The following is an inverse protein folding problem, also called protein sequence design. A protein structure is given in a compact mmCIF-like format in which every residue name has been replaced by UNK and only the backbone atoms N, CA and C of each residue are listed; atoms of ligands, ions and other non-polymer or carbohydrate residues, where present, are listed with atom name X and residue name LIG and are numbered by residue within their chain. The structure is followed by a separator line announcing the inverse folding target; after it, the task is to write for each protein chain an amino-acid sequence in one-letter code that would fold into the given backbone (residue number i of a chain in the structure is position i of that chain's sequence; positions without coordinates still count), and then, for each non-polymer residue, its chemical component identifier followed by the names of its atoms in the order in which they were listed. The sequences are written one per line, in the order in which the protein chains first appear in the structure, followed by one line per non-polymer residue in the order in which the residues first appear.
data_IF_911816596171
#
_entry.id   IF_911816596171
#
_cell.length_a   1.000
_cell.length_b   1.000
_cell.length_c   1.000
_cell.angle_alpha   90.00
_cell.angle_beta   90.00
_cell.angle_gamma   90.00
#
_symmetry.space_group_name_H-M   'P 1'
#
loop_
_entity.id
_entity.type
_entity.pdbx_description
1 polymer ?
#
# COMPACT_ATOMS: atom_id res chain seq x y z
N UNK A 1 -20.76 22.15 11.24
CA UNK A 1 -20.52 21.31 11.03
C UNK A 1 -19.28 20.28 12.11
N UNK A 2 -19.79 19.73 12.92
CA UNK A 2 -18.79 19.02 14.11
C UNK A 2 -17.30 18.68 13.14
N UNK A 3 -16.79 18.42 13.45
CA UNK A 3 -15.04 17.34 13.24
C UNK A 3 -15.21 16.09 12.59
N UNK A 4 -16.32 15.23 13.29
CA UNK A 4 -16.72 14.10 13.05
C UNK A 4 -17.89 14.03 11.95
N UNK A 5 -18.13 15.36 11.47
CA UNK A 5 -19.05 14.75 10.83
C UNK A 5 -18.38 15.47 9.21
N UNK A 6 -16.91 16.09 9.53
CA UNK A 6 -16.39 16.92 8.59
C UNK A 6 -16.21 15.87 8.15
N UNK A 7 -15.22 15.03 9.12
CA UNK A 7 -14.24 13.76 8.97
C UNK A 7 -14.96 12.55 7.91
N UNK A 8 -16.44 12.52 8.24
CA UNK A 8 -17.30 11.53 7.30
C UNK A 8 -17.58 11.85 6.02
N UNK A 9 -17.93 13.08 5.80
CA UNK A 9 -17.54 13.87 4.43
C UNK A 9 -16.70 13.37 3.73
N UNK A 10 -15.22 13.41 4.27
CA UNK A 10 -13.84 13.29 3.80
C UNK A 10 -14.00 12.26 3.67
N UNK A 11 -14.29 11.16 4.03
CA UNK A 11 -14.50 9.91 4.02
C UNK A 11 -15.12 9.26 2.87
N UNK A 12 -16.49 10.03 2.54
CA UNK A 12 -17.34 9.82 1.84
C UNK A 12 -16.94 10.39 0.73
N UNK A 13 -16.52 11.57 0.30
CA UNK A 13 -15.92 11.45 -0.89
C UNK A 13 -14.88 10.92 -1.33
N UNK A 14 -14.22 10.48 -0.54
CA UNK A 14 -12.99 9.90 -1.09
C UNK A 14 -13.05 8.47 -1.09
N UNK A 15 -13.78 7.56 -0.54
CA UNK A 15 -14.20 6.02 -0.70
C UNK A 15 -15.45 5.70 -0.85
N UNK A 16 -16.23 6.37 -0.41
CA UNK A 16 -17.90 6.44 -0.96
C UNK A 16 -18.83 6.56 0.07
N UNK A 17 -20.02 6.89 0.05
CA UNK A 17 -20.58 6.87 1.39
C UNK A 17 -20.58 5.79 2.26
N UNK A 18 -21.10 4.58 1.55
CA UNK A 18 -20.50 2.89 2.29
C UNK A 18 -19.79 2.62 3.11
N UNK A 19 -18.53 3.00 2.84
CA UNK A 19 -17.10 3.15 4.04
C UNK A 19 -17.27 4.34 4.84
N UNK A 20 -17.73 5.65 4.41
CA UNK A 20 -18.44 6.23 5.57
C UNK A 20 -19.31 6.22 6.60
N UNK A 21 -20.15 5.17 6.54
CA UNK A 21 -21.14 4.79 7.15
C UNK A 21 -21.33 3.38 7.60
N UNK A 22 -20.27 2.44 7.12
CA UNK A 22 -20.28 1.10 7.04
C UNK A 22 -19.14 0.52 8.39
N UNK A 23 -19.40 -0.35 8.88
CA UNK A 23 -18.33 -1.02 10.16
C UNK A 23 -16.93 -1.36 9.40
N UNK A 24 -15.79 -0.62 9.57
CA UNK A 24 -14.99 -0.99 9.06
C UNK A 24 -14.26 -2.07 9.03
N UNK A 25 -14.64 -3.13 10.03
CA UNK A 25 -14.13 -4.02 9.60
C UNK A 25 -15.09 -4.86 8.83
N UNK A 26 -15.59 -4.67 7.78
CA UNK A 26 -16.85 -5.51 7.62
C UNK A 26 -15.85 -5.69 6.09
N UNK A 27 -16.06 -7.03 5.75
CA UNK A 27 -15.53 -7.43 4.20
C UNK A 27 -15.63 -6.71 3.01
N UNK A 28 -17.23 -5.54 3.25
CA UNK A 28 -17.47 -4.79 2.15
C UNK A 28 -17.01 -3.55 2.19
N UNK A 29 -16.39 -3.19 3.51
CA UNK A 29 -15.65 -1.99 3.21
C UNK A 29 -13.82 -2.41 3.24
N UNK A 30 -13.51 -3.36 3.40
CA UNK A 30 -12.21 -3.51 2.97
C UNK A 30 -12.12 -3.67 1.47
N UNK A 31 -12.97 -4.47 0.49
CA UNK A 31 -13.14 -4.46 -0.74
C UNK A 31 -12.92 -2.92 -1.31
N UNK A 32 -13.95 -2.05 -0.49
CA UNK A 32 -14.29 -0.69 -1.08
C UNK A 32 -12.75 0.16 -0.72
N UNK A 33 -11.93 -0.28 0.01
CA UNK A 33 -10.66 0.46 0.21
C UNK A 33 -9.64 -0.29 -0.83
N UNK A 34 -9.32 -1.47 -0.52
CA UNK A 34 -8.40 -1.91 -1.58
C UNK A 34 -8.95 -1.82 -3.60
N UNK A 35 -10.55 -1.76 -3.67
CA UNK A 35 -10.40 -1.30 -4.92
C UNK A 35 -10.05 -0.09 -5.06
N UNK A 36 -9.58 0.68 -4.04
CA UNK A 36 -9.68 2.67 -4.13
C UNK A 36 -7.95 2.11 -4.70
N UNK A 37 -7.04 1.91 -3.14
CA UNK A 37 -5.97 1.17 -3.47
C UNK A 37 -5.45 1.05 -4.79
N UNK A 38 -6.43 0.18 -5.52
CA UNK A 38 -5.94 -0.22 -7.10
C UNK A 38 -5.76 0.38 -8.27
N UNK A 39 -6.60 1.52 -7.76
CA UNK A 39 -7.11 2.92 -9.03
C UNK A 39 -5.58 3.66 -8.53
N UNK A 40 -4.91 3.55 -7.89
CA UNK A 40 -3.48 4.56 -7.53
C UNK A 40 -2.42 3.38 -8.01
N UNK A 41 -2.37 2.18 -8.59
CA UNK A 41 -1.66 1.56 -8.98
C UNK A 41 -1.79 1.37 -10.66
N UNK A 42 -3.25 1.25 -10.83
CA UNK A 42 -4.12 0.05 -12.11
C UNK A 42 -3.15 0.98 -13.57
N UNK A 43 -2.71 2.23 -13.34
CA UNK A 43 -2.21 2.63 -14.54
C UNK A 43 -0.68 2.01 -14.93
N UNK A 44 -0.23 1.58 -13.80
CA UNK A 44 1.41 0.79 -14.23
C UNK A 44 1.15 -0.60 -14.64
N UNK A 45 -0.11 -1.08 -14.34
CA UNK A 45 -0.37 -2.52 -14.85
C UNK A 45 -0.84 -2.56 -16.16
N UNK A 46 -0.22 -2.30 -17.56
CA UNK A 46 -0.78 -1.90 -18.65
C UNK A 46 -1.59 -3.46 -19.26
N UNK A 47 -2.42 -3.00 -19.90
CA UNK A 47 -2.92 -4.44 -20.48
C UNK A 47 -3.92 -5.08 -19.68
N UNK A 48 -4.17 -5.24 -18.21
CA UNK A 48 -4.81 -5.61 -17.39
C UNK A 48 -5.74 -5.29 -17.39
N UNK A 49 -6.65 -4.32 -17.95
CA UNK A 49 -8.02 -3.81 -17.95
C UNK A 49 -8.93 -4.38 -18.97
N UNK A 50 -7.76 -5.59 -19.93
CA UNK A 50 -8.95 -5.86 -21.29
C UNK A 50 -8.30 -7.77 -20.81
N UNK A 51 -7.87 -7.49 -19.94
CA UNK A 51 -7.49 -9.33 -19.86
C UNK A 51 -8.58 -9.84 -19.22
N UNK A 52 -8.78 -11.32 -19.97
CA UNK A 52 -9.88 -12.32 -19.76
C UNK A 52 -10.23 -12.60 -18.39
N UNK A 53 -9.23 -12.80 -17.78
CA UNK A 53 -9.54 -13.35 -16.23
C UNK A 53 -8.99 -12.16 -15.55
N UNK A 54 -9.37 -10.87 -15.63
CA UNK A 54 -9.03 -9.69 -14.44
C UNK A 54 -9.95 -9.97 -13.59
N UNK A 55 -11.20 -10.02 -14.07
CA UNK A 55 -12.36 -10.02 -12.72
C UNK A 55 -11.85 -11.54 -12.01
N UNK A 56 -11.70 -12.60 -12.23
CA UNK A 56 -11.07 -13.63 -11.08
C UNK A 56 -9.83 -13.13 -10.49
N UNK A 57 -8.99 -12.28 -11.38
CA UNK A 57 -7.65 -12.04 -10.33
C UNK A 57 -8.07 -11.13 -9.21
N UNK A 58 -8.97 -9.75 -9.70
CA UNK A 58 -9.14 -8.69 -8.53
C UNK A 58 -10.09 -9.33 -7.71
N UNK A 59 -10.91 -10.28 -7.43
CA UNK A 59 -11.56 -11.26 -6.71
C UNK A 59 -10.54 -12.48 -6.04
N UNK A 60 -9.50 -12.38 -6.59
CA UNK A 60 -9.12 -12.99 -5.61
C UNK A 60 -7.97 -12.42 -4.48
N UNK A 61 -7.24 -11.21 -5.28
CA UNK A 61 -6.41 -10.32 -4.92
C UNK A 61 -7.26 -9.37 -3.65
N UNK A 62 -8.27 -9.36 -3.90
CA UNK A 62 -9.50 -8.85 -2.52
C UNK A 62 -9.54 -9.88 -1.61
N UNK A 63 -10.08 -11.23 -1.64
CA UNK A 63 -10.06 -11.95 -0.73
C UNK A 63 -8.99 -12.60 -0.12
N UNK A 64 -7.73 -12.20 -0.41
CA UNK A 64 -6.37 -12.70 0.18
C UNK A 64 -5.73 -11.05 0.75
N UNK A 65 -6.49 -10.18 0.25
CA UNK A 65 -6.55 -8.64 1.15
C UNK A 65 -6.95 -8.76 2.39
N UNK A 66 -8.32 -9.19 2.19
CA UNK A 66 -9.16 -9.51 3.16
C UNK A 66 -8.94 -10.05 4.18
N UNK A 67 -8.50 -11.50 3.81
CA UNK A 67 -7.37 -12.28 4.67
C UNK A 67 -6.47 -11.47 5.42
N UNK A 68 -5.40 -11.30 5.26
CA UNK A 68 -4.72 -10.32 5.16
C UNK A 68 -4.66 -9.33 6.76
N UNK A 69 -5.38 -8.45 6.11
CA UNK A 69 -6.23 -7.22 6.80
C UNK A 69 -6.70 -8.43 8.25
N UNK A 70 -7.23 -9.41 8.47
CA UNK A 70 -8.42 -10.17 9.46
C UNK A 70 -7.03 -10.68 10.14
N UNK A 71 -5.96 -11.56 9.51
CA UNK A 71 -4.61 -11.97 10.40
C UNK A 71 -3.84 -11.03 11.23
N UNK A 72 -4.02 -9.72 10.90
CA UNK A 72 -2.80 -8.50 11.42
C UNK A 72 -3.31 -8.71 12.97
N UNK A 73 -4.56 -9.20 13.43
CA UNK A 73 -5.01 -9.11 14.72
C UNK A 73 -4.06 -9.69 15.62
N UNK A 74 -3.13 -10.57 14.78
CA UNK A 74 -2.57 -11.80 15.31
C UNK A 74 -0.50 -11.41 15.28
N UNK A 75 -0.44 -10.14 14.28
CA UNK A 75 0.95 -9.89 14.24
C UNK A 75 1.37 -8.65 15.19
N UNK A 76 2.49 -9.33 16.07
CA UNK A 76 2.97 -9.26 16.96
C UNK A 76 4.44 -8.10 16.92
N UNK A 77 5.25 -8.19 15.69
CA UNK A 77 6.78 -8.36 15.02
C UNK A 77 6.38 -7.51 13.91
N UNK A 78 7.90 -6.99 14.14
CA UNK A 78 8.15 -6.11 12.75
C UNK A 78 8.46 -7.72 11.73
N UNK A 79 9.29 -8.81 12.43
CA UNK A 79 9.41 -9.75 11.98
C UNK A 79 8.59 -10.91 11.38
N UNK A 80 7.79 -10.80 11.58
CA UNK A 80 6.79 -11.47 11.48
C UNK A 80 5.60 -11.00 10.57
N UNK A 81 5.17 -9.28 10.35
CA UNK A 81 4.85 -9.01 9.19
C UNK A 81 5.28 -8.62 7.75
N UNK A 82 7.20 -8.50 8.38
CA UNK A 82 8.09 -8.21 6.92
C UNK A 82 7.69 -9.84 6.36
N UNK A 83 7.56 -10.93 7.10
CA UNK A 83 7.13 -12.61 6.56
C UNK A 83 6.20 -12.56 5.45
N UNK A 84 5.19 -12.38 6.30
CA UNK A 84 3.51 -12.32 6.10
C UNK A 84 3.63 -11.34 5.01
N UNK A 85 4.33 -10.16 4.74
CA UNK A 85 3.94 -9.26 3.58
C UNK A 85 4.37 -9.74 2.46
N UNK A 86 5.77 -9.97 2.57
CA UNK A 86 6.76 -11.04 1.32
C UNK A 86 5.81 -12.25 0.87
N UNK A 87 5.25 -12.75 1.78
CA UNK A 87 4.62 -14.11 1.14
C UNK A 87 3.15 -13.24 0.35
N UNK A 88 2.85 -12.42 0.49
CA UNK A 88 1.41 -11.97 0.12
C UNK A 88 1.58 -11.14 -1.52
N UNK A 89 2.86 -10.60 -1.14
CA UNK A 89 3.02 -10.21 -2.40
C UNK A 89 3.85 -11.00 -3.56
N UNK A 90 4.41 -12.36 -2.74
CA UNK A 90 4.99 -13.53 -4.00
C UNK A 90 3.92 -14.17 -4.66
N UNK A 91 3.33 -14.05 -3.62
CA UNK A 91 0.96 -14.85 -3.87
C UNK A 91 0.63 -14.49 -4.90
N UNK A 92 0.53 -13.13 -4.92
CA UNK A 92 -0.20 -11.93 -5.93
C UNK A 92 0.95 -12.15 -6.84
N UNK A 93 2.31 -12.24 -7.38
CA UNK A 93 3.10 -12.34 -8.63
C UNK A 93 2.50 -13.96 -8.82
N UNK A 94 2.56 -14.77 -7.94
CA UNK A 94 2.70 -16.04 -8.65
C UNK A 94 1.20 -16.17 -9.17
N UNK A 95 0.11 -15.97 -8.59
CA UNK A 95 -1.82 -16.25 -9.25
C UNK A 95 -1.06 -15.20 -10.29
N UNK A 96 -0.53 -14.43 -11.01
CA UNK A 96 -0.72 -13.18 -11.92
C UNK A 96 -0.32 -14.14 -13.32
N UNK A 97 0.71 -14.54 -12.92
CA UNK A 97 1.19 -15.82 -13.71
C UNK A 97 0.64 -17.08 -13.73
N UNK A 98 -0.13 -17.54 -13.54
CA UNK A 98 -0.95 -18.53 -13.79
C UNK A 98 -1.76 -18.39 -15.01
N UNK A 99 -2.39 -17.18 -15.31
CA UNK A 99 -3.08 -16.35 -16.55
C UNK A 99 -2.16 -15.93 -17.61
N UNK A 100 -2.36 -16.92 -18.72
CA UNK A 100 -1.86 -16.37 -20.04
C UNK A 100 -1.41 -14.76 -20.64
N UNK A 101 -0.66 -14.11 -20.45
CA UNK A 101 -0.28 -12.79 -20.56
C UNK A 101 -0.84 -12.61 -22.07
N UNK A 102 -2.09 -11.35 -22.48
CA UNK A 102 -2.57 -11.54 -23.65
C UNK A 102 -1.50 -10.33 -24.18
N UNK A 103 -1.28 -10.76 -25.43
CA UNK A 103 -0.01 -9.65 -25.95
C UNK A 103 0.31 -8.27 -25.64
N UNK A 104 -0.96 -7.52 -24.50
CA UNK A 104 -0.99 -5.99 -23.99
C UNK A 104 -0.51 -5.71 -22.75
N UNK A 105 -0.22 -7.36 -22.42
CA UNK A 105 0.26 -7.27 -20.24
C UNK A 105 1.25 -7.90 -20.80
N UNK A 106 1.84 -7.18 -19.84
CA UNK A 106 3.64 -7.72 -19.64
C UNK A 106 3.91 -9.05 -18.73
N UNK A 107 2.77 -8.04 -17.51
CA UNK A 107 3.57 -8.77 -16.33
C UNK A 107 3.03 -8.10 -14.82
N UNK A 108 2.47 -9.05 -13.84
CA UNK A 108 2.79 -7.94 -13.05
C UNK A 108 3.92 -8.32 -11.66
N UNK A 109 4.59 -7.23 -11.29
CA UNK A 109 5.63 -7.43 -10.78
C UNK A 109 5.31 -7.03 -8.90
N UNK A 110 6.34 -7.10 -7.89
CA UNK A 110 6.93 -7.21 -6.56
C UNK A 110 6.35 -5.46 -6.14
N UNK A 111 6.84 -4.77 -6.93
CA UNK A 111 6.27 -3.48 -6.88
C UNK A 111 4.90 -3.12 -7.22
N UNK A 112 4.64 -3.53 -7.84
CA UNK A 112 2.96 -3.46 -8.00
C UNK A 112 2.15 -4.01 -6.66
N UNK A 113 2.64 -5.71 -6.42
CA UNK A 113 2.06 -5.85 -5.32
C UNK A 113 2.02 -5.42 -4.20
N UNK A 114 3.30 -4.91 -3.76
CA UNK A 114 3.43 -4.25 -2.45
C UNK A 114 2.80 -2.41 -2.72
N UNK A 115 2.17 -2.08 -3.67
CA UNK A 115 1.70 -0.63 -3.60
C UNK A 115 0.34 -1.52 -3.43
N UNK A 116 -0.37 -2.08 -3.94
CA UNK A 116 -1.53 -2.31 -3.89
C UNK A 116 -2.24 -3.08 -2.38
N UNK A 117 -0.87 -3.57 -1.79
CA UNK A 117 -1.45 -4.47 -0.33
C UNK A 117 -1.00 -2.93 0.66
N UNK A 118 0.21 -2.08 0.41
CA UNK A 118 0.61 -1.15 1.40
C UNK A 118 -0.36 -0.05 1.04
N UNK A 119 -1.05 1.05 0.26
CA UNK A 119 -1.69 1.34 -0.30
C UNK A 119 -3.39 1.40 0.84
N UNK A 120 -3.49 -0.18 0.83
CA UNK A 120 -4.73 -0.56 0.92
C UNK A 120 -4.63 -0.81 3.08
N UNK A 121 -3.45 -0.63 3.30
CA UNK A 121 -3.08 -1.09 5.20
C UNK A 121 -3.08 0.64 5.53
N UNK A 122 -2.37 1.29 4.34
CA UNK A 122 -2.36 2.90 5.20
C UNK A 122 -3.72 3.46 4.56
N UNK A 123 -4.87 2.82 4.17
CA UNK A 123 -6.30 3.52 4.12
C UNK A 123 -6.94 2.97 4.84
N UNK A 124 -6.86 2.02 5.56
CA UNK A 124 -7.23 1.04 6.71
C UNK A 124 -6.86 1.73 8.03
N UNK A 125 -5.65 2.20 8.09
CA UNK A 125 -5.06 2.44 9.31
C UNK A 125 -5.62 4.14 9.25
N UNK A 126 -6.26 5.18 8.30
CA UNK A 126 -6.55 5.92 8.29
C UNK A 126 -7.87 6.42 8.39
N UNK A 127 -8.45 5.25 8.67
CA UNK A 127 -10.00 5.21 8.65
C UNK A 127 -9.73 4.14 9.97
N UNK A 128 -9.07 4.09 11.01
CA UNK A 128 -8.95 3.20 12.17
C UNK A 128 -9.57 2.24 12.56
N UNK A 129 -9.02 1.12 11.55
CA UNK A 129 -9.40 -0.41 11.52
C UNK A 129 -8.82 -0.92 12.56
N UNK A 130 -9.25 -1.85 13.56
CA UNK A 130 -8.84 -2.19 14.18
C UNK A 130 -7.21 -2.79 14.01
N UNK A 131 -7.19 -3.86 13.63
CA UNK A 131 -6.26 -4.80 13.39
C UNK A 131 -5.44 -4.46 12.72
N UNK A 132 -5.40 -2.87 11.66
CA UNK A 132 -4.54 -2.59 10.93
C UNK A 132 -3.84 -1.43 12.45
N UNK A 133 -4.41 -0.75 13.08
CA UNK A 133 -4.06 -0.06 14.18
C UNK A 133 -3.27 -0.94 15.10
N UNK A 134 -3.49 -2.14 15.60
CA UNK A 134 -2.56 -3.01 16.35
C UNK A 134 -1.04 -3.46 15.17
N UNK A 135 -1.30 -3.58 14.22
CA UNK A 135 0.48 -3.67 13.57
C UNK A 135 0.87 -2.28 12.81
N UNK A 136 0.36 -1.56 13.21
CA UNK A 136 0.43 0.01 13.26
C UNK A 136 1.87 0.14 12.67
N UNK A 137 2.46 0.33 13.65
CA UNK A 137 4.05 0.38 13.67
C UNK A 137 5.04 -0.40 13.05
N UNK A 138 4.56 -1.70 12.20
CA UNK A 138 5.09 -2.21 11.51
C UNK A 138 5.11 -2.20 9.91
N UNK A 139 4.14 -1.24 9.83
CA UNK A 139 3.31 -1.15 8.25
C UNK A 139 4.84 -0.68 7.27
N UNK A 140 4.40 -1.29 6.58
CA UNK A 140 5.58 -1.15 5.08
C UNK A 140 4.85 0.91 4.34
N UNK A 141 5.56 2.00 4.24
CA UNK A 141 5.16 2.75 3.43
C UNK A 141 4.82 2.25 1.91
N UNK A 142 3.75 2.54 1.40
CA UNK A 142 3.27 2.15 -0.12
C UNK A 142 4.11 2.85 -1.03
N UNK A 143 5.61 2.10 -1.20
CA UNK A 143 6.55 2.82 -2.37
C UNK A 143 5.98 2.91 -3.85
N UNK A 144 6.19 4.63 -3.67
CA UNK A 144 6.09 5.21 -5.36
C UNK A 144 7.22 6.38 -5.67
N UNK A 145 7.02 7.25 -6.70
CA UNK A 145 8.03 7.64 -7.00
C UNK A 145 8.09 8.69 -5.96
N UNK A 146 6.66 9.47 -5.29
CA UNK A 146 6.89 10.62 -4.04
C UNK A 146 7.80 10.21 -2.89
N UNK A 147 7.39 9.13 -2.50
CA UNK A 147 8.50 8.32 -1.50
C UNK A 147 9.97 8.03 -1.86
N UNK A 148 10.35 7.99 -3.07
CA UNK A 148 11.01 7.86 -3.27
C UNK A 148 11.83 9.43 -3.53
N UNK A 149 11.35 9.81 -3.78
CA UNK A 149 11.82 11.37 -4.38
C UNK A 149 12.42 12.37 -2.97
N UNK A 150 11.33 11.89 -1.60
CA UNK A 150 11.44 12.96 -0.90
C UNK A 150 12.50 11.58 0.41
N UNK A 151 12.82 10.58 -0.17
CA UNK A 151 13.80 9.32 0.81
C UNK A 151 14.75 9.68 0.42
N UNK A 152 14.97 10.18 -0.91
CA UNK A 152 16.41 10.18 -1.43
C UNK A 152 16.85 11.21 -1.18
N UNK A 153 15.99 12.59 -0.63
CA UNK A 153 15.90 14.15 0.13
C UNK A 153 16.93 13.61 1.42
N UNK A 154 16.48 13.00 2.03
CA UNK A 154 16.68 11.86 3.26
C UNK A 154 17.89 11.49 3.43
N UNK A 155 18.64 11.33 2.27
CA UNK A 155 19.88 10.30 2.12
C UNK A 155 19.40 8.71 1.36
N UNK A 156 18.10 8.12 1.46
CA UNK A 156 17.98 6.97 0.89
C UNK A 156 18.51 7.11 -0.33
N UNK A 157 19.42 5.79 -0.96
CA UNK A 157 19.17 5.64 -2.45
C UNK A 157 17.92 4.84 -2.69
N UNK A 158 17.79 5.67 -4.25
CA UNK A 158 16.59 4.87 -4.80
C UNK A 158 17.34 3.66 -5.34
N UNK A 159 16.48 2.49 -5.66
CA UNK A 159 16.91 1.54 -6.43
C UNK A 159 17.01 2.22 -7.59
N UNK A 160 18.46 1.79 -8.54
CA UNK A 160 18.79 2.07 -9.93
C UNK A 160 17.96 1.49 -10.87
N UNK A 161 17.83 2.56 -11.83
CA UNK A 161 17.10 2.02 -13.49
C UNK A 161 17.61 0.66 -13.60
N UNK A 162 16.72 -0.25 -14.55
CA UNK A 162 15.03 0.36 -14.86
C UNK A 162 14.37 0.37 -13.69
N UNK A 163 14.59 -0.13 -12.42
CA UNK A 163 13.78 -0.30 -11.52
C UNK A 163 13.16 0.41 -11.25
N UNK A 164 12.01 1.53 -11.92
CA UNK A 164 10.64 2.07 -11.36
C UNK A 164 10.24 1.38 -9.71
N UNK A 165 9.69 2.03 -9.24
CA UNK A 165 8.71 1.62 -7.98
C UNK A 165 7.78 0.77 -8.63
N UNK A 166 6.89 0.77 -9.59
CA UNK A 166 6.19 -0.58 -10.14
C UNK A 166 6.64 -1.69 -10.67
N UNK A 167 7.87 -1.98 -11.01
CA UNK A 167 8.68 -3.06 -11.09
C UNK A 167 9.55 -3.77 -10.39
N UNK A 168 9.73 -3.19 -8.98
CA UNK A 168 10.56 -3.36 -8.63
C UNK A 168 10.73 -5.07 -7.64
N UNK A 169 11.80 -5.24 -8.10
CA UNK A 169 12.15 -6.96 -7.89
C UNK A 169 11.78 -6.90 -6.03
N UNK A 170 11.92 -8.29 -5.42
CA UNK A 170 11.57 -8.27 -4.00
C UNK A 170 12.49 -7.63 -2.89
N UNK A 171 13.75 -8.00 -3.99
CA UNK A 171 14.88 -7.90 -2.99
C UNK A 171 15.42 -6.61 -2.72
N UNK A 172 15.27 -5.71 -3.84
CA UNK A 172 15.49 -4.52 -4.18
C UNK A 172 14.29 -3.43 -3.40
N UNK A 173 13.21 -4.30 -3.27
CA UNK A 173 11.62 -3.74 -2.35
C UNK A 173 12.03 -4.05 -0.32
N UNK A 174 12.68 -5.13 -0.61
CA UNK A 174 13.14 -5.58 1.06
C UNK A 174 14.09 -4.54 1.78
N UNK A 175 15.43 -4.44 1.09
CA UNK A 175 16.26 -3.65 0.73
C UNK A 175 15.90 -2.09 1.25
N UNK A 176 15.13 -1.74 0.19
CA UNK A 176 14.83 0.06 0.47
C UNK A 176 13.52 0.09 1.94
N UNK A 177 12.86 -0.69 2.15
CA UNK A 177 12.07 -0.95 3.08
C UNK A 177 12.81 -0.64 4.46
N UNK A 178 13.93 -1.58 4.68
CA UNK A 178 15.13 -1.51 5.51
C UNK A 178 15.63 -0.13 5.80
N UNK A 179 16.04 0.09 4.93
CA UNK A 179 17.29 1.36 4.66
C UNK A 179 16.22 2.90 5.18
N UNK A 180 14.99 2.16 4.92
CA UNK A 180 13.51 3.79 4.93
C UNK A 180 13.45 3.37 6.84
N UNK A 181 13.06 2.29 7.19
CA UNK A 181 13.16 1.99 8.75
C UNK A 181 14.58 2.58 9.15
N UNK A 182 15.73 2.38 8.92
CA UNK A 182 16.81 2.83 9.36
C UNK A 182 17.20 4.46 9.56
N UNK A 183 16.56 4.90 8.22
CA UNK A 183 16.08 6.80 8.40
C UNK A 183 15.62 7.14 9.21
N UNK A 184 14.16 6.37 9.67
CA UNK A 184 13.05 6.88 10.15
C UNK A 184 13.29 6.65 11.88
N UNK A 185 14.48 5.33 12.16
CA UNK A 185 15.06 5.59 13.44
C UNK A 185 15.93 6.32 14.09
N UNK A 186 16.17 7.38 13.22
CA UNK A 186 17.02 8.57 12.83
C UNK A 186 16.21 9.66 13.29
N UNK A 187 14.99 9.77 13.19
CA UNK A 187 13.94 10.87 13.27
C UNK A 187 13.14 10.71 14.53
N UNK A 188 11.81 11.49 14.94
CA UNK A 188 11.50 11.60 15.80
C UNK A 188 10.12 10.71 15.56
N UNK A 189 9.77 10.30 14.36
CA UNK A 189 8.77 9.87 13.92
C UNK A 189 8.92 8.17 14.58
N UNK A 190 7.65 7.53 15.10
CA UNK A 190 7.69 6.47 15.53
C UNK A 190 7.52 5.15 14.57
N UNK A 191 7.14 5.60 13.28
CA UNK A 191 7.23 4.31 12.56
C UNK A 191 7.36 5.21 10.91
N UNK A 192 7.36 4.41 9.68
CA UNK A 192 7.95 5.22 8.52
C UNK A 192 6.29 5.41 7.95
N UNK A 193 5.57 4.83 8.57
CA UNK A 193 4.46 5.88 8.13
C UNK A 193 3.71 7.06 8.64
N UNK A 194 4.60 7.17 9.88
CA UNK A 194 4.41 8.82 10.34
C UNK A 194 5.31 9.53 9.74
N UNK A 195 6.10 9.41 9.16
CA UNK A 195 7.35 10.08 8.51
C UNK A 195 6.83 10.14 7.68
N UNK A 196 5.87 9.31 6.67
CA UNK A 196 5.48 9.58 5.30
C UNK A 196 4.13 10.67 5.45
N UNK A 197 3.74 9.91 6.20
CA UNK A 197 2.31 10.81 6.45
C UNK A 197 2.92 12.40 6.93
N UNK A 198 3.60 12.96 7.97
CA UNK A 198 4.01 14.29 7.70
C UNK A 198 4.69 14.82 6.52
N UNK A 199 5.12 13.71 5.64
CA UNK A 199 6.40 14.50 4.79
C UNK A 199 5.38 14.83 3.22
N UNK A 200 4.04 14.03 3.29
CA UNK A 200 2.78 14.81 2.32
C UNK A 200 2.22 16.09 3.17
N UNK A 201 1.98 16.14 4.82
CA UNK A 201 1.19 17.41 4.84
C UNK A 201 2.41 18.33 4.45
N UNK A 202 3.42 18.52 5.19
CA UNK A 202 4.49 19.84 5.13
C UNK A 202 5.23 20.09 3.85
N UNK A 203 4.56 19.31 2.50
CA UNK A 203 5.07 19.40 0.73
C UNK A 203 4.71 20.66 0.83
N UNK A 204 5.83 21.24 0.45
CA UNK A 204 6.00 22.82 -0.37
C UNK A 204 5.40 23.94 0.79
N UNK A 205 5.87 23.92 2.11
CA UNK A 205 5.99 24.57 3.28
C UNK A 205 7.59 24.95 3.32
N UNK A 206 8.30 24.71 2.38
CA UNK A 206 9.95 24.85 3.35
C UNK A 206 9.73 26.36 1.89
N UNK A 207 10.38 27.36 2.19
CA UNK A 207 10.72 28.55 1.56
C UNK A 207 11.78 27.97 0.65
N UNK A 208 11.58 28.28 -0.87
CA UNK A 208 12.99 28.14 -1.76
C UNK A 208 13.68 29.19 -1.11
N UNK A 209 14.78 28.83 -0.86
CA UNK A 209 15.87 29.60 -0.39
C UNK A 209 16.76 29.94 -1.80
#
# INVERSE_FOLDING_TARGET
MDAAEQRRSLIAFYFGTEVATGDITSSRVVDKVARRAYADLRRTIHGFGTHPAKDTIKNYIHSSLRAFVANLATCDSQKDFDERHDQWCTDACDYFDRFPAPERFTSFHYGQAQKWLNMTLKYLAVLDHPHVQQAYGYLHVPVDKYVYDEAAAAGVKRPPWPNAWSKLDREKYLDYQHQLRELVSSTPYSCPLDWEADVWVTRGTEPTA
#
